data_IF_907619602911
#
_entry.id   IF_907619602911
#
_cell.length_a   1.000
_cell.length_b   1.000
_cell.length_c   1.000
_cell.angle_alpha   90.00
_cell.angle_beta   90.00
_cell.angle_gamma   90.00
#
_symmetry.space_group_name_H-M   'P 1'
#
loop_
_entity.id
_entity.type
_entity.pdbx_description
1 polymer ?
#
# COMPACT_ATOMS: atom_id res chain seq x y z
N UNK A 1 6.96 34.55 -0.86
CA UNK A 1 7.92 32.87 -1.18
C UNK A 1 9.04 32.43 -1.70
N UNK A 2 8.64 32.86 -3.07
CA UNK A 2 10.14 32.92 -4.01
C UNK A 2 11.68 33.03 -3.31
N UNK A 3 11.55 34.32 -3.43
CA UNK A 3 13.05 35.05 -3.11
C UNK A 3 13.14 34.68 -1.56
N UNK A 4 12.60 34.26 -0.49
CA UNK A 4 12.96 33.40 0.62
C UNK A 4 13.09 32.23 0.84
N UNK A 5 12.93 31.21 -0.85
CA UNK A 5 13.68 30.51 -0.95
C UNK A 5 15.10 29.99 -1.96
N UNK A 6 15.35 31.58 -2.26
CA UNK A 6 16.70 31.43 -2.66
C UNK A 6 16.52 31.42 -4.47
N UNK A 7 15.33 31.55 -5.07
CA UNK A 7 14.99 31.07 -6.30
C UNK A 7 15.36 32.51 -7.29
N UNK A 8 16.28 32.75 -8.05
CA UNK A 8 16.62 33.70 -8.56
C UNK A 8 15.27 34.16 -9.63
N UNK A 9 14.99 35.68 -10.00
CA UNK A 9 13.87 36.33 -10.38
C UNK A 9 13.75 35.42 -12.12
N UNK A 10 14.93 35.49 -12.57
CA UNK A 10 15.14 34.86 -14.24
C UNK A 10 13.96 34.12 -14.83
N UNK A 11 14.19 32.64 -13.89
CA UNK A 11 13.02 31.44 -14.12
C UNK A 11 11.96 31.25 -13.45
N UNK A 12 11.63 32.43 -12.55
CA UNK A 12 10.31 31.84 -11.57
C UNK A 12 9.06 31.86 -11.83
N UNK A 13 8.65 32.43 -13.36
CA UNK A 13 7.32 32.53 -13.81
C UNK A 13 7.13 31.00 -14.41
N UNK A 14 7.86 30.53 -15.68
CA UNK A 14 8.09 29.89 -15.69
C UNK A 14 7.70 28.43 -15.04
N UNK A 15 8.74 28.62 -13.70
CA UNK A 15 8.75 27.91 -12.89
C UNK A 15 7.27 27.38 -12.36
N UNK A 16 6.56 28.52 -11.97
CA UNK A 16 5.02 29.22 -11.73
C UNK A 16 4.24 28.24 -12.44
N UNK A 17 4.10 29.14 -13.58
CA UNK A 17 3.01 28.18 -15.00
C UNK A 17 3.58 26.70 -14.89
N UNK A 18 4.41 25.85 -14.90
CA UNK A 18 4.66 24.04 -15.05
C UNK A 18 4.20 23.18 -13.32
N UNK A 19 4.52 24.42 -12.45
CA UNK A 19 4.07 23.79 -11.04
C UNK A 19 2.43 23.42 -11.54
N UNK A 20 1.64 25.06 -11.22
CA UNK A 20 0.83 25.67 -11.18
C UNK A 20 0.10 24.38 -12.70
N UNK A 21 0.30 23.88 -13.67
CA UNK A 21 -0.46 22.99 -14.57
C UNK A 21 -0.15 21.77 -13.88
N UNK A 22 1.38 20.90 -13.26
CA UNK A 22 1.28 20.18 -13.34
C UNK A 22 -0.03 19.73 -12.16
N UNK A 23 -0.32 20.49 -11.54
CA UNK A 23 -0.75 20.80 -10.07
C UNK A 23 -2.45 21.12 -10.21
N UNK A 24 -3.00 21.32 -11.79
CA UNK A 24 -4.08 22.33 -11.75
C UNK A 24 -4.90 23.25 -10.91
N UNK A 25 -3.76 24.17 -10.97
CA UNK A 25 -4.21 24.99 -10.30
C UNK A 25 -4.60 26.72 -10.80
N UNK A 26 -4.76 26.44 -12.50
CA UNK A 26 -5.35 27.62 -13.10
C UNK A 26 -6.02 28.45 -12.86
N UNK A 27 -7.31 27.22 -12.39
CA UNK A 27 -8.35 28.18 -11.93
C UNK A 27 -8.99 28.84 -10.91
N UNK A 28 -7.81 28.57 -9.98
CA UNK A 28 -7.66 28.91 -8.42
C UNK A 28 -6.42 29.86 -8.20
N UNK A 29 -5.91 30.03 -9.17
CA UNK A 29 -4.08 30.86 -9.30
C UNK A 29 -4.38 32.51 -8.30
N UNK A 30 -5.61 33.20 -8.64
CA UNK A 30 -6.06 34.52 -8.34
C UNK A 30 -7.19 34.47 -7.25
N UNK A 31 -7.50 33.28 -6.50
CA UNK A 31 -8.19 33.10 -5.46
C UNK A 31 -7.08 33.07 -4.26
N UNK A 32 -8.07 34.10 -3.45
CA UNK A 32 -7.94 33.90 -2.07
C UNK A 32 -7.62 32.37 -1.21
N UNK A 33 -6.31 31.80 -0.59
CA UNK A 33 -6.22 30.62 -0.25
C UNK A 33 -7.32 30.39 0.58
N UNK A 34 -7.57 31.58 2.26
CA UNK A 34 -9.03 31.01 2.74
C UNK A 34 -10.39 30.32 2.00
N UNK A 35 -10.59 30.67 0.84
CA UNK A 35 -11.74 30.07 -0.01
C UNK A 35 -11.56 29.16 -0.89
N UNK A 36 -10.34 28.72 -0.88
CA UNK A 36 -10.26 27.25 -1.45
C UNK A 36 -10.81 25.55 -0.75
N UNK A 37 -10.79 24.80 -1.33
CA UNK A 37 -11.32 23.81 -0.74
C UNK A 37 -10.00 23.01 -0.29
N UNK A 38 -10.24 22.07 0.82
CA UNK A 38 -9.15 21.50 1.74
C UNK A 38 -7.81 20.76 0.21
N UNK A 39 -8.35 19.97 -0.60
CA UNK A 39 -7.83 19.50 -1.92
C UNK A 39 -7.07 20.85 -2.49
N UNK A 40 -7.44 21.98 -2.25
CA UNK A 40 -6.57 23.34 -3.36
C UNK A 40 -5.51 23.47 -2.72
N UNK A 41 -5.50 23.59 -1.08
CA UNK A 41 -4.83 24.25 -0.47
C UNK A 41 -3.77 23.37 0.40
N UNK A 42 -3.88 21.86 0.07
CA UNK A 42 -2.85 20.75 -0.01
C UNK A 42 -1.84 21.04 -1.44
N UNK A 43 -2.54 20.76 -2.56
CA UNK A 43 -1.43 20.56 -3.31
C UNK A 43 -1.19 22.68 -3.60
N UNK A 44 -1.72 23.77 -3.03
CA UNK A 44 -0.76 24.77 -3.25
C UNK A 44 0.25 24.72 -2.12
N UNK A 45 0.11 23.78 -1.40
CA UNK A 45 1.68 23.86 -0.23
C UNK A 45 2.11 22.80 -0.85
N UNK A 46 1.97 22.38 -1.71
CA UNK A 46 2.59 20.99 -2.96
C UNK A 46 3.38 21.78 -3.69
N UNK A 47 3.19 22.75 -4.37
CA UNK A 47 3.09 23.69 -5.25
C UNK A 47 4.33 24.19 -5.00
N UNK A 48 3.82 25.32 -3.75
CA UNK A 48 5.34 26.12 -2.96
C UNK A 48 6.70 25.38 -2.54
N UNK A 49 6.59 23.38 -2.27
CA UNK A 49 7.66 23.17 -2.24
C UNK A 49 8.51 22.56 -3.87
N UNK A 50 7.68 22.37 -4.73
CA UNK A 50 7.59 21.42 -5.62
C UNK A 50 8.76 22.87 -6.74
N UNK A 51 8.18 24.32 -6.57
CA UNK A 51 8.74 25.38 -7.49
C UNK A 51 10.59 25.43 -7.31
N UNK A 52 11.09 24.12 -5.79
CA UNK A 52 12.48 24.38 -6.18
C UNK A 52 13.13 23.18 -6.90
N UNK A 53 12.44 22.54 -7.23
CA UNK A 53 12.31 21.36 -8.16
C UNK A 53 13.60 20.24 -7.23
N UNK A 54 12.84 19.87 -5.93
CA UNK A 54 13.42 19.14 -4.91
C UNK A 54 13.47 17.20 -5.48
N UNK A 55 14.17 16.82 -4.97
CA UNK A 55 14.52 15.18 -5.68
C UNK A 55 14.18 14.76 -4.53
N UNK A 56 13.55 15.08 -3.06
CA UNK A 56 12.92 14.72 -2.15
C UNK A 56 11.68 15.89 -1.23
N UNK A 57 10.59 14.51 -1.55
CA UNK A 57 9.63 15.11 -0.85
C UNK A 57 9.26 14.63 0.00
N UNK A 58 8.37 15.33 1.30
CA UNK A 58 8.19 15.04 2.50
C UNK A 58 6.66 15.46 2.72
N UNK A 59 5.77 14.05 2.79
CA UNK A 59 4.55 14.59 3.28
C UNK A 59 4.02 14.09 4.36
N UNK A 60 3.09 15.27 5.39
CA UNK A 60 2.58 13.79 6.56
C UNK A 60 1.13 14.57 6.33
N UNK A 61 0.67 13.09 6.62
CA UNK A 61 -0.83 12.57 6.21
C UNK A 61 -1.51 13.12 4.66
N UNK A 62 -1.14 13.40 3.88
CA UNK A 62 -1.29 13.74 2.84
C UNK A 62 -2.50 14.18 2.21
N UNK A 63 -3.56 12.55 2.43
CA UNK A 63 -4.88 12.42 2.25
C UNK A 63 -5.64 13.04 2.83
N UNK A 64 -5.74 13.70 4.32
CA UNK A 64 -6.27 14.08 5.37
C UNK A 64 -7.53 15.00 5.17
N UNK A 65 -8.42 14.25 5.17
CA UNK A 65 -9.84 15.50 5.08
C UNK A 65 -9.83 15.60 3.76
N UNK A 66 -9.69 14.92 2.01
CA UNK A 66 -9.98 15.41 1.45
C UNK A 66 -11.50 14.67 1.06
N UNK A 67 -12.27 14.55 0.52
CA UNK A 67 -13.26 14.14 -0.05
C UNK A 67 -12.34 12.71 -1.23
N UNK A 68 -13.36 11.52 -0.95
CA UNK A 68 -13.00 10.48 -2.34
C UNK A 68 -12.65 10.49 -3.66
N UNK A 69 -13.09 11.79 -4.15
CA UNK A 69 -12.68 12.01 -5.42
C UNK A 69 -11.46 13.05 -5.55
N UNK A 70 -10.93 13.85 -4.67
CA UNK A 70 -10.20 14.67 -4.42
C UNK A 70 -8.56 13.53 -3.87
N UNK A 71 -8.80 12.68 -3.45
CA UNK A 71 -8.30 11.46 -2.80
C UNK A 71 -7.31 10.75 -3.83
N UNK A 72 -8.29 10.79 -5.28
CA UNK A 72 -8.21 9.75 -5.94
C UNK A 72 -7.66 10.62 -6.75
N UNK A 73 -7.80 12.01 -6.94
CA UNK A 73 -6.92 12.90 -8.16
C UNK A 73 -4.92 12.87 -7.51
N UNK A 74 -5.40 12.95 -5.95
CA UNK A 74 -3.96 13.70 -5.36
C UNK A 74 -3.60 11.69 -5.50
N UNK A 75 -3.73 10.83 -5.66
CA UNK A 75 -2.62 9.74 -5.97
C UNK A 75 -2.50 9.59 -7.04
N UNK A 76 -3.27 9.90 -7.73
CA UNK A 76 -2.45 9.97 -9.24
C UNK A 76 -1.72 11.23 -9.44
N UNK A 77 -1.41 12.16 -9.06
CA UNK A 77 -0.67 13.47 -8.53
C UNK A 77 0.67 12.99 -7.88
N UNK A 78 0.91 12.09 -6.76
CA UNK A 78 1.69 11.60 -6.35
C UNK A 78 2.65 10.81 -7.32
N UNK A 79 1.53 9.48 -7.95
CA UNK A 79 2.20 8.82 -9.17
C UNK A 79 2.81 9.32 -10.23
N UNK A 80 2.54 10.12 -10.45
CA UNK A 80 3.44 11.26 -11.35
C UNK A 80 4.74 11.68 -11.13
N UNK A 81 4.72 12.62 -9.55
CA UNK A 81 6.20 13.39 -9.26
C UNK A 81 6.92 12.02 -8.70
N UNK A 82 6.00 10.47 -7.79
CA UNK A 82 6.85 9.33 -8.33
C UNK A 82 8.36 9.12 -9.04
N UNK A 83 7.41 9.26 -10.27
CA UNK A 83 8.73 8.64 -11.48
C UNK A 83 9.74 9.74 -11.46
N UNK A 84 9.84 10.95 -10.77
CA UNK A 84 10.98 11.30 -11.04
C UNK A 84 12.08 11.68 -9.69
N UNK A 85 10.74 11.83 -8.72
CA UNK A 85 11.43 12.20 -6.93
C UNK A 85 11.27 11.40 -5.90
N UNK A 86 11.75 11.39 -5.25
CA UNK A 86 11.93 10.20 -4.23
C UNK A 86 10.56 11.04 -2.70
N UNK A 87 9.54 10.07 -2.98
CA UNK A 87 8.17 10.38 -1.89
C UNK A 87 8.40 9.93 -0.56
N UNK A 88 8.66 10.52 0.34
CA UNK A 88 8.19 9.76 1.63
C UNK A 88 6.47 10.65 2.22
N UNK A 89 6.23 9.69 2.73
CA UNK A 89 4.56 10.45 3.18
C UNK A 89 4.01 9.24 4.41
N UNK A 90 3.43 9.37 5.67
CA UNK A 90 2.97 9.34 6.40
C UNK A 90 1.63 8.84 6.22
N UNK A 91 0.80 8.00 6.54
CA UNK A 91 -0.72 7.41 6.18
C UNK A 91 -1.11 6.16 7.41
N UNK A 92 -2.29 6.86 8.07
CA UNK A 92 -2.73 5.52 8.58
C UNK A 92 -3.86 4.91 7.74
N UNK A 93 -3.88 5.54 6.46
CA UNK A 93 -4.58 4.64 5.57
C UNK A 93 -4.13 3.73 4.94
N UNK A 94 -3.97 1.91 4.83
CA UNK A 94 -2.98 1.11 4.83
C UNK A 94 -3.79 0.96 3.12
N UNK A 95 -4.97 0.86 2.35
CA UNK A 95 -5.41 1.12 1.35
C UNK A 95 -4.62 2.36 0.71
N UNK A 96 -4.43 3.32 0.57
CA UNK A 96 -3.37 4.43 0.05
C UNK A 96 -1.87 3.70 0.22
N UNK A 97 -1.33 3.46 1.22
CA UNK A 97 -0.14 2.76 1.24
C UNK A 97 0.35 1.83 0.45
N UNK A 98 -0.93 0.43 0.15
CA UNK A 98 -0.75 -0.79 -0.79
C UNK A 98 -0.99 -0.03 -2.28
N UNK A 99 -1.44 1.32 -2.85
CA UNK A 99 -2.02 1.73 -3.71
C UNK A 99 -0.74 2.62 -4.08
N UNK A 100 -0.20 3.56 -3.52
CA UNK A 100 1.20 3.89 -3.92
C UNK A 100 2.41 3.90 -3.92
N UNK A 101 2.43 3.01 -2.81
CA UNK A 101 4.30 2.86 -1.76
C UNK A 101 4.92 1.76 -2.76
N UNK A 102 6.45 1.71 -3.06
CA UNK A 102 6.79 0.57 -3.45
C UNK A 102 7.38 0.02 -2.30
N UNK A 103 7.57 0.80 -1.18
CA UNK A 103 9.08 0.36 0.25
C UNK A 103 7.76 1.14 0.90
N UNK A 104 7.53 0.24 2.08
CA UNK A 104 6.81 0.30 3.74
C UNK A 104 7.96 0.70 4.89
N UNK A 105 7.79 1.68 5.52
CA UNK A 105 8.22 1.65 6.91
C UNK A 105 7.12 1.66 7.59
N UNK A 106 7.33 0.58 8.54
CA UNK A 106 6.58 0.65 9.94
C UNK A 106 6.08 1.00 11.06
N UNK A 107 6.42 1.82 11.79
CA UNK A 107 6.24 1.69 13.10
C UNK A 107 5.57 1.83 14.45
N UNK A 108 6.09 1.27 15.67
CA UNK A 108 4.92 0.97 16.68
C UNK A 108 5.60 1.58 17.74
N UNK A 109 5.09 2.31 18.68
CA UNK A 109 5.56 2.63 19.94
C UNK A 109 6.91 3.70 19.79
N UNK A 110 7.72 4.42 18.56
CA UNK A 110 8.40 5.01 18.44
C UNK A 110 9.37 4.39 18.09
N UNK A 111 9.69 2.91 17.72
CA UNK A 111 10.14 1.94 17.43
C UNK A 111 9.72 1.51 16.04
N UNK A 112 10.76 1.49 14.58
CA UNK A 112 11.25 0.87 13.54
C UNK A 112 10.69 -0.52 13.38
N UNK A 113 9.78 -1.15 13.39
CA UNK A 113 9.54 -2.40 13.76
C UNK A 113 9.25 -3.61 12.08
N UNK A 114 9.33 -2.98 10.90
CA UNK A 114 9.26 -3.13 9.81
C UNK A 114 9.71 -2.28 8.87
N UNK A 115 10.97 -2.83 7.42
CA UNK A 115 11.20 -1.75 6.80
C UNK A 115 11.57 -2.90 5.21
N UNK A 116 10.63 -2.59 4.51
CA UNK A 116 10.56 -3.90 3.43
C UNK A 116 9.91 -3.06 2.28
N UNK A 117 10.34 -3.71 0.56
CA UNK A 117 9.34 -3.27 -0.04
C UNK A 117 7.54 -3.68 0.01
N UNK A 118 6.85 -3.23 -0.50
CA UNK A 118 5.63 -3.12 -0.38
C UNK A 118 5.38 -4.87 -0.83
N UNK A 119 6.42 -5.26 -2.54
CA UNK A 119 5.74 -6.41 -2.84
C UNK A 119 6.72 -7.92 -1.93
N UNK A 120 7.57 -7.69 -1.38
CA UNK A 120 7.67 -8.41 -0.40
C UNK A 120 6.99 -8.88 1.39
N UNK A 121 5.52 -7.70 1.12
CA UNK A 121 4.80 -7.93 2.14
C UNK A 121 3.30 -8.71 1.48
N UNK A 122 3.04 -8.59 0.24
CA UNK A 122 2.27 -9.14 -0.82
C UNK A 122 2.81 -10.67 -0.87
N UNK A 123 4.35 -11.22 -0.85
CA UNK A 123 4.70 -12.67 -1.03
C UNK A 123 3.54 -13.42 0.11
N UNK A 124 3.47 -14.95 -0.29
CA UNK A 124 3.18 -15.80 0.84
C UNK A 124 2.21 -15.47 0.69
N UNK A 125 0.99 -15.19 0.11
CA UNK A 125 -0.84 -14.99 0.59
C UNK A 125 -1.33 -16.31 0.76
N UNK A 126 -2.09 -16.22 1.97
CA UNK A 126 -2.46 -17.67 2.07
C UNK A 126 -3.78 -17.59 0.73
N UNK A 127 -3.71 -19.01 0.31
CA UNK A 127 -4.89 -19.68 -0.68
C UNK A 127 -5.84 -19.88 0.20
N UNK A 128 -7.20 -19.42 -0.45
CA UNK A 128 -8.48 -20.00 -0.22
C UNK A 128 -8.42 -21.18 -1.46
N UNK A 129 -8.94 -22.27 -1.02
CA UNK A 129 -9.18 -23.17 -1.78
C UNK A 129 -10.65 -24.33 -1.39
N UNK A 130 -11.56 -24.20 -1.78
CA UNK A 130 -12.53 -24.91 -2.03
C UNK A 130 -12.73 -26.13 -2.79
N UNK A 131 -12.41 -27.07 -1.93
CA UNK A 131 -12.03 -28.59 -2.21
C UNK A 131 -12.99 -29.78 -2.05
N UNK A 132 -13.82 -30.23 -2.55
CA UNK A 132 -14.76 -31.55 -2.17
C UNK A 132 -13.91 -32.63 -1.66
N UNK A 133 -13.71 -32.68 -0.38
CA UNK A 133 -12.97 -33.71 0.20
C UNK A 133 -12.89 -33.42 1.54
N UNK A 134 -12.17 -34.38 2.57
CA UNK A 134 -12.36 -34.24 3.66
C UNK A 134 -10.52 -33.86 4.30
N UNK A 135 -10.37 -33.23 5.59
CA UNK A 135 -9.68 -32.37 6.27
C UNK A 135 -8.16 -33.30 6.22
N UNK A 136 -8.17 -35.07 6.13
CA UNK A 136 -7.43 -35.48 6.21
C UNK A 136 -6.70 -35.57 4.93
N UNK A 137 -7.39 -35.94 4.17
CA UNK A 137 -7.26 -35.97 2.91
C UNK A 137 -6.40 -35.19 1.94
N UNK A 138 -6.99 -34.11 2.16
CA UNK A 138 -6.17 -32.49 2.10
C UNK A 138 -5.41 -32.33 2.59
N UNK A 139 -4.78 -32.80 3.32
CA UNK A 139 -3.78 -32.11 4.55
C UNK A 139 -2.47 -33.30 3.83
N UNK A 140 -3.33 -34.59 3.60
CA UNK A 140 -2.30 -35.82 2.97
C UNK A 140 -2.11 -35.67 1.71
N UNK A 141 -2.59 -34.71 1.02
CA UNK A 141 -1.88 -34.22 -0.32
C UNK A 141 -1.08 -33.53 -0.64
N UNK A 142 -0.81 -32.26 0.73
CA UNK A 142 0.00 -31.28 0.62
C UNK A 142 1.17 -31.66 2.01
N UNK A 143 1.17 -33.17 1.98
CA UNK A 143 2.04 -33.80 2.99
C UNK A 143 3.43 -32.80 3.06
N UNK A 144 4.08 -32.22 2.23
CA UNK A 144 5.20 -31.67 2.69
C UNK A 144 5.15 -30.27 3.62
N UNK A 145 6.11 -30.38 3.94
CA UNK A 145 6.12 -29.67 5.55
C UNK A 145 6.46 -28.12 5.77
N UNK A 146 6.05 -27.93 4.27
CA UNK A 146 6.01 -26.04 3.99
C UNK A 146 4.85 -25.80 4.03
N UNK A 147 3.44 -26.20 4.38
CA UNK A 147 2.61 -25.50 4.10
C UNK A 147 1.94 -25.43 6.21
N UNK A 148 1.11 -24.34 5.91
CA UNK A 148 0.13 -24.21 7.08
C UNK A 148 -0.99 -24.28 6.46
N UNK A 149 -1.96 -25.55 7.04
CA UNK A 149 -3.28 -25.85 6.54
C UNK A 149 -4.38 -25.43 7.70
N UNK A 150 -5.16 -25.09 7.42
CA UNK A 150 -6.55 -24.63 8.14
C UNK A 150 -7.98 -24.58 7.47
N UNK A 151 -8.60 -25.34 8.20
CA UNK A 151 -10.13 -25.71 7.68
C UNK A 151 -10.74 -24.11 8.33
N UNK A 152 -11.22 -23.03 7.62
CA UNK A 152 -12.21 -22.28 7.79
C UNK A 152 -13.46 -22.10 8.43
N UNK A 153 -14.17 -23.39 8.22
CA UNK A 153 -15.13 -23.79 8.72
C UNK A 153 -16.30 -23.79 7.63
N UNK A 154 -16.17 -23.14 6.67
CA UNK A 154 -17.16 -22.64 5.55
C UNK A 154 -17.20 -23.54 4.35
N UNK A 155 -18.89 -23.89 4.25
CA UNK A 155 -18.88 -24.85 3.54
C UNK A 155 -19.54 -24.38 2.11
N UNK A 156 -19.37 -24.92 0.68
CA UNK A 156 -20.43 -24.69 -0.68
C UNK A 156 -20.58 -25.53 -1.17
N UNK A 157 -22.13 -26.21 -1.31
CA UNK A 157 -22.08 -27.26 -1.65
C UNK A 157 -21.60 -28.14 -1.85
N UNK A 158 -21.12 -28.75 -0.47
CA UNK A 158 -20.23 -30.22 -0.20
C UNK A 158 -18.93 -29.58 -0.20
N UNK A 159 -18.77 -28.69 -0.88
CA UNK A 159 -16.84 -28.14 -1.03
C UNK A 159 -16.80 -27.82 0.38
N UNK A 160 -15.28 -27.90 1.33
CA UNK A 160 -15.37 -27.61 1.91
C UNK A 160 -13.78 -26.14 1.98
N UNK A 161 -14.23 -25.28 2.68
CA UNK A 161 -13.02 -24.29 2.22
C UNK A 161 -11.41 -24.58 3.15
N UNK A 162 -10.41 -24.44 2.64
CA UNK A 162 -9.44 -24.67 2.82
C UNK A 162 -8.41 -23.16 3.16
N UNK A 163 -7.50 -22.82 4.11
CA UNK A 163 -6.76 -22.29 4.00
C UNK A 163 -5.33 -22.72 4.06
N UNK A 164 -4.42 -22.23 3.14
CA UNK A 164 -3.10 -23.30 2.64
C UNK A 164 -2.75 -21.59 2.85
N UNK A 165 -1.09 -21.75 3.41
CA UNK A 165 -0.06 -20.75 3.47
C UNK A 165 0.90 -21.40 3.42
N UNK A 166 1.59 -21.10 2.52
CA UNK A 166 3.23 -21.92 2.28
C UNK A 166 4.67 -19.93 2.57
N UNK A 167 5.50 -20.73 2.86
CA UNK A 167 6.94 -19.74 3.16
C UNK A 167 7.31 -19.33 1.71
N UNK A 168 7.25 -20.67 1.02
CA UNK A 168 8.31 -20.97 -0.25
C UNK A 168 7.67 -20.76 -1.99
N UNK A 169 6.33 -20.92 -1.96
CA UNK A 169 5.26 -21.39 -2.75
C UNK A 169 4.29 -20.15 -3.20
N UNK A 170 4.69 -19.46 -4.76
CA UNK A 170 3.68 -19.02 -4.96
C UNK A 170 2.27 -19.40 -5.11
N UNK A 171 0.67 -18.45 -5.20
CA UNK A 171 -0.11 -19.18 -5.43
C UNK A 171 -0.37 -19.69 -6.70
N UNK A 172 0.58 -19.47 -7.99
CA UNK A 172 0.62 -19.92 -9.57
C UNK A 172 1.18 -21.81 -8.92
N UNK A 173 2.44 -22.03 -8.30
CA UNK A 173 2.78 -23.01 -7.89
C UNK A 173 1.57 -24.17 -7.25
N UNK A 174 0.81 -23.08 -6.32
CA UNK A 174 -0.10 -23.97 -5.37
C UNK A 174 -1.00 -24.22 -6.35
N UNK A 175 -1.68 -23.91 -7.38
CA UNK A 175 -2.06 -23.55 -8.25
C UNK A 175 -1.71 -25.14 -9.56
N UNK A 176 -0.93 -24.91 -9.46
CA UNK A 176 0.04 -26.12 -10.17
C UNK A 176 -0.19 -27.79 -9.48
N UNK A 177 0.17 -27.28 -8.56
CA UNK A 177 0.29 -28.89 -7.58
C UNK A 177 -1.77 -29.16 -7.49
N UNK A 178 -2.38 -28.70 -7.13
CA UNK A 178 -3.51 -28.70 -7.07
C UNK A 178 -4.57 -29.23 -8.29
N UNK A 179 -3.92 -29.31 -9.42
CA UNK A 179 -4.05 -30.08 -10.62
C UNK A 179 -4.09 -31.15 -10.70
N UNK A 180 -3.04 -31.99 -10.01
CA UNK A 180 -3.13 -33.42 -9.36
C UNK A 180 -3.88 -34.12 -8.42
N UNK A 181 -4.65 -32.83 -8.14
CA UNK A 181 -5.07 -33.51 -7.06
C UNK A 181 -6.96 -34.55 -7.34
N UNK A 182 -6.53 -35.73 -6.48
CA UNK A 182 -7.49 -36.87 -7.12
C UNK A 182 -9.10 -36.66 -6.58
N UNK A 183 -9.40 -35.30 -6.03
CA UNK A 183 -10.55 -34.50 -5.60
C UNK A 183 -11.02 -33.51 -6.28
N UNK A 184 -12.42 -33.22 -6.40
CA UNK A 184 -12.39 -31.76 -7.05
C UNK A 184 -12.41 -30.37 -6.53
N UNK A 185 -12.07 -29.55 -7.11
CA UNK A 185 -11.26 -28.01 -6.88
C UNK A 185 -12.57 -27.59 -7.58
N UNK A 186 -13.64 -26.36 -6.77
CA UNK A 186 -13.91 -25.76 -7.15
C UNK A 186 -13.61 -24.16 -7.25
N UNK A 187 -12.56 -23.84 -6.43
CA UNK A 187 -11.99 -22.40 -6.85
C UNK A 187 -10.76 -22.12 -6.25
N UNK A 188 -9.65 -21.69 -6.58
CA UNK A 188 -8.49 -21.18 -5.77
C UNK A 188 -8.77 -19.73 -5.90
N UNK A 189 -8.20 -18.70 -4.59
CA UNK A 189 -8.60 -17.20 -4.33
C UNK A 189 -7.04 -16.80 -3.46
N UNK A 190 -6.14 -16.43 -3.82
CA UNK A 190 -5.50 -15.29 -3.14
C UNK A 190 -6.22 -14.84 -2.32
N UNK A 191 -5.77 -15.13 -0.99
CA UNK A 191 -6.61 -14.23 -0.28
C UNK A 191 -5.87 -12.86 -0.33
N UNK A 192 -6.26 -11.28 0.17
CA UNK A 192 -5.51 -9.89 -0.08
C UNK A 192 -5.41 -10.18 1.42
N UNK A 193 -4.24 -10.46 2.12
CA UNK A 193 -3.28 -9.84 2.90
C UNK A 193 -3.02 -8.51 2.46
N UNK A 194 -4.02 -7.83 3.48
CA UNK A 194 -4.19 -6.82 4.18
C UNK A 194 -2.81 -6.68 4.69
N UNK A 195 -2.48 -5.22 4.16
CA UNK A 195 -1.33 -4.48 5.17
C UNK A 195 -1.83 -4.66 6.85
N UNK A 196 -3.27 -4.65 6.86
CA UNK A 196 -3.95 -4.68 8.12
C UNK A 196 -3.49 -5.87 8.54
N UNK A 197 -3.61 -6.81 7.95
CA UNK A 197 -3.40 -8.37 8.72
C UNK A 197 -1.73 -8.19 8.83
N UNK A 198 -1.10 -8.05 8.29
CA UNK A 198 0.41 -7.84 8.88
C UNK A 198 0.71 -7.02 9.75
N UNK A 199 -0.23 -5.94 9.46
CA UNK A 199 0.63 -4.85 10.71
C UNK A 199 -0.16 -5.36 12.33
N UNK A 200 -1.08 -6.17 11.96
CA UNK A 200 -1.85 -6.66 13.52
C UNK A 200 -0.95 -7.88 13.76
N UNK A 201 -0.36 -8.49 13.16
CA UNK A 201 0.71 -9.79 13.31
C UNK A 201 1.38 -9.78 14.11
N UNK A 202 2.71 -8.09 13.34
CA UNK A 202 3.89 -7.93 13.69
C UNK A 202 3.58 -6.96 14.83
N UNK A 203 2.55 -6.18 15.13
CA UNK A 203 1.96 -5.59 16.81
C UNK A 203 1.32 -6.93 17.84
N UNK A 204 0.99 -7.79 17.41
CA UNK A 204 0.41 -8.93 18.70
C UNK A 204 2.12 -9.63 19.05
N UNK A 205 2.58 -10.13 17.42
CA UNK A 205 3.88 -11.34 17.87
C UNK A 205 5.37 -10.91 19.12
N UNK A 206 5.29 -9.26 19.14
CA UNK A 206 6.45 -8.96 20.06
C UNK A 206 6.44 -8.77 21.51
N UNK A 207 6.96 -9.93 22.04
CA UNK A 207 7.50 -9.73 23.57
C UNK A 207 8.99 -8.03 23.94
N UNK A 208 8.03 -7.44 24.87
CA UNK A 208 9.05 -6.24 24.85
C UNK A 208 10.50 -6.20 24.83
N UNK A 209 11.39 -5.92 23.48
CA UNK A 209 12.45 -5.98 23.37
C UNK A 209 13.13 -4.70 23.19
N UNK A 210 13.71 -4.02 24.70
CA UNK A 210 13.94 -2.94 25.15
C UNK A 210 15.24 -2.87 24.42
N UNK A 211 15.38 -2.00 22.78
CA UNK A 211 16.88 -1.84 22.21
C UNK A 211 16.50 -0.36 22.72
N UNK A 212 17.87 -0.14 23.51
CA UNK A 212 18.18 1.67 24.41
C UNK A 212 18.86 1.99 23.12
N UNK A 213 19.25 3.00 22.46
CA UNK A 213 19.96 3.88 21.77
C UNK A 213 21.11 3.68 23.17
#
# INVERSE_FOLDING_TARGET
>A
MGKAKGIFKKNLKEKIDFVSSLLQLETVLHSPIGFLSKGFRQRIALAGSLIQDPEYIFLDEPSSGLDPIQIVEFKKLVRILGKTKTILFSSHVLQEIEELCDHVLILYKGKLISDRPLNSISQNRPCLILAKTDPETFKSFFSLTDYKIETTGRTENYFLEFRIQSEKLSSEEIFQILKNASFPIRSINPEKNSLESVFKSLTTNKPNETFRI
#
